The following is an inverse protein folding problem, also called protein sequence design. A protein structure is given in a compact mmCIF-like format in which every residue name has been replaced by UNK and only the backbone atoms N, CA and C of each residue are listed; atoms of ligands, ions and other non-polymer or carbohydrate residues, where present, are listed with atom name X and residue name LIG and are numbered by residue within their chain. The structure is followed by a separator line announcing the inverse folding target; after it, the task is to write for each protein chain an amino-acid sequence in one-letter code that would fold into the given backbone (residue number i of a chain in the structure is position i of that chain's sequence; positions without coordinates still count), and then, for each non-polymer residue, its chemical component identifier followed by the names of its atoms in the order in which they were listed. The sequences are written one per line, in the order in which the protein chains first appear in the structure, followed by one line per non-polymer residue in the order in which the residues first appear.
data_IF_308842962837
#
_entry.id   IF_308842962837
#
_cell.length_a   1.000
_cell.length_b   1.000
_cell.length_c   1.000
_cell.angle_alpha   90.00
_cell.angle_beta   90.00
_cell.angle_gamma   90.00
#
_symmetry.space_group_name_H-M   'P 1'
#
loop_
_entity.id
_entity.type
_entity.pdbx_description
1 polymer ?
#
# COMPACT_ATOMS: atom_id res chain seq x y z
N UNK A 1 -4.08 39.49 6.59
CA UNK A 1 -3.32 38.55 7.76
C UNK A 1 -2.10 38.81 8.49
N UNK A 2 -2.20 38.79 9.68
CA UNK A 2 -0.64 39.58 10.50
C UNK A 2 -0.20 38.27 10.34
N UNK A 3 1.41 37.78 10.62
CA UNK A 3 1.81 36.67 11.28
C UNK A 3 1.29 35.68 12.22
N UNK A 4 0.62 36.57 13.06
CA UNK A 4 0.13 35.93 14.62
C UNK A 4 -1.27 35.46 13.75
N UNK A 5 -2.09 36.00 12.99
CA UNK A 5 -3.62 35.25 12.36
C UNK A 5 -3.04 33.84 11.86
N UNK A 6 -1.88 34.08 11.03
CA UNK A 6 -1.61 33.06 10.15
C UNK A 6 -0.88 31.49 11.10
N UNK A 7 0.07 31.89 12.31
CA UNK A 7 0.30 31.50 13.36
C UNK A 7 -0.68 30.81 14.90
N UNK A 8 -1.90 31.20 14.55
CA UNK A 8 -2.99 30.99 15.15
C UNK A 8 -4.37 30.06 14.56
N UNK A 9 -3.95 30.40 13.09
CA UNK A 9 -4.95 29.13 12.53
C UNK A 9 -4.17 27.77 12.59
N UNK A 10 -2.92 27.81 12.38
CA UNK A 10 -1.97 26.56 11.99
C UNK A 10 -2.31 25.66 13.08
N UNK A 11 -2.32 26.76 14.63
CA UNK A 11 -1.86 26.10 15.83
C UNK A 11 -3.49 26.03 15.89
N UNK A 12 -4.83 26.33 15.50
CA UNK A 12 -6.32 25.80 16.11
C UNK A 12 -6.21 24.20 14.86
N UNK A 13 -6.12 24.31 13.31
CA UNK A 13 -5.63 23.36 12.65
C UNK A 13 -4.86 22.25 13.26
N UNK A 14 -3.68 22.18 14.21
CA UNK A 14 -2.87 21.03 14.52
C UNK A 14 -3.52 20.65 16.22
N UNK A 15 -4.64 21.91 16.81
CA UNK A 15 -5.38 21.52 18.02
C UNK A 15 -6.81 20.52 17.29
N UNK A 16 -7.25 21.14 16.43
CA UNK A 16 -8.45 20.22 16.03
C UNK A 16 -7.72 18.59 15.35
N UNK A 17 -6.52 18.43 14.55
CA UNK A 17 -5.58 17.06 14.41
C UNK A 17 -5.57 16.47 15.58
N UNK A 18 -4.86 16.91 16.08
CA UNK A 18 -4.85 16.13 17.81
C UNK A 18 -6.36 16.06 18.27
N UNK A 19 -6.75 16.32 18.43
CA UNK A 19 -7.96 16.07 18.77
C UNK A 19 -9.13 15.31 18.10
N UNK A 20 -8.92 15.50 17.08
CA UNK A 20 -9.32 13.72 16.18
C UNK A 20 -8.71 12.84 16.26
N UNK A 21 -7.49 12.69 16.13
CA UNK A 21 -6.26 12.21 16.62
C UNK A 21 -6.74 11.46 18.20
N UNK A 22 -6.87 11.94 19.21
CA UNK A 22 -7.24 11.47 20.55
C UNK A 22 -8.81 11.04 20.35
N UNK A 23 -9.86 11.72 20.20
CA UNK A 23 -10.92 11.23 19.94
C UNK A 23 -10.89 9.61 19.30
N UNK A 24 -10.07 9.39 18.39
CA UNK A 24 -10.12 8.02 17.47
C UNK A 24 -9.19 6.94 18.14
N UNK A 25 -8.51 7.82 19.17
CA UNK A 25 -7.64 6.99 20.40
C UNK A 25 -8.52 6.66 21.38
N UNK A 26 -9.54 7.52 22.03
CA UNK A 26 -10.42 7.22 23.30
C UNK A 26 -11.77 6.16 22.47
N UNK A 27 -11.63 5.49 21.58
CA UNK A 27 -12.48 4.87 20.73
C UNK A 27 -11.62 3.69 20.56
N UNK A 28 -10.10 3.70 20.40
CA UNK A 28 -9.45 2.66 20.49
C UNK A 28 -10.10 1.39 22.04
N UNK A 29 -10.40 2.26 23.05
CA UNK A 29 -10.65 0.95 24.52
C UNK A 29 -11.85 0.47 24.30
N UNK A 30 -12.86 0.20 23.20
CA UNK A 30 -13.58 -0.42 22.99
C UNK A 30 -13.75 -1.72 22.17
N UNK A 31 -12.31 -1.56 21.27
CA UNK A 31 -12.40 -2.65 20.49
C UNK A 31 -11.92 -4.20 20.81
N UNK A 32 -11.95 -4.85 21.08
CA UNK A 32 -11.42 -6.00 20.94
C UNK A 32 -11.15 -7.21 20.03
N UNK A 33 -11.07 -6.66 18.86
CA UNK A 33 -10.95 -7.34 17.59
C UNK A 33 -9.96 -6.76 16.77
N UNK A 34 -8.94 -7.97 16.34
CA UNK A 34 -7.59 -7.56 15.74
C UNK A 34 -7.82 -7.47 14.26
N UNK A 35 -8.64 -7.14 13.43
CA UNK A 35 -9.13 -7.19 12.57
C UNK A 35 -9.33 -5.56 12.09
N UNK A 36 -10.29 -5.17 13.00
CA UNK A 36 -10.66 -3.68 12.76
C UNK A 36 -9.33 -2.63 13.38
N UNK A 37 -8.67 -3.26 13.99
CA UNK A 37 -7.32 -2.71 14.10
C UNK A 37 -6.62 -2.75 12.97
N UNK A 38 -6.80 -3.32 12.07
CA UNK A 38 -5.59 -3.74 10.69
C UNK A 38 -5.92 -2.03 9.72
N UNK A 39 -7.50 -2.16 9.84
CA UNK A 39 -7.86 -1.56 8.72
C UNK A 39 -7.85 0.06 8.64
N UNK A 40 -8.33 0.51 10.40
CA UNK A 40 -8.00 1.78 11.17
C UNK A 40 -6.61 2.03 11.50
N UNK A 41 -5.39 1.12 11.43
CA UNK A 41 -4.08 1.43 11.32
C UNK A 41 -3.53 2.05 10.12
N UNK A 42 -4.35 1.07 9.09
CA UNK A 42 -3.70 1.80 7.78
C UNK A 42 -4.11 3.32 7.39
N UNK A 43 -5.42 3.66 7.41
CA UNK A 43 -6.36 4.69 7.65
C UNK A 43 -5.60 5.83 8.89
N UNK A 44 -5.45 5.47 9.65
CA UNK A 44 -4.59 6.06 10.62
C UNK A 44 -2.99 6.63 10.17
N UNK A 45 -2.34 5.23 10.00
CA UNK A 45 -0.90 5.82 9.44
C UNK A 45 -1.02 6.70 8.06
N UNK A 46 -1.79 6.38 7.07
CA UNK A 46 -1.97 7.45 6.11
C UNK A 46 -2.43 8.94 6.71
N UNK A 47 -3.42 9.09 7.77
CA UNK A 47 -3.93 10.57 8.56
C UNK A 47 -2.53 11.08 8.79
N UNK A 48 -2.01 10.10 9.75
CA UNK A 48 -0.65 11.33 10.16
C UNK A 48 0.71 10.96 9.56
N UNK A 49 0.92 10.31 8.39
CA UNK A 49 2.03 10.57 7.37
C UNK A 49 1.04 12.13 6.78
N UNK A 50 0.23 12.38 5.95
CA UNK A 50 -0.46 13.58 6.06
C UNK A 50 -0.33 14.61 6.65
N UNK A 51 -0.94 14.35 8.16
CA UNK A 51 -0.60 15.40 9.26
C UNK A 51 0.73 15.51 9.43
N UNK A 52 2.38 14.69 9.08
CA UNK A 52 3.20 15.44 9.22
C UNK A 52 3.75 15.92 8.69
N UNK A 53 3.68 15.43 6.83
CA UNK A 53 3.85 16.45 5.94
C UNK A 53 3.34 17.30 5.65
N UNK A 54 2.10 17.95 6.27
CA UNK A 54 1.15 19.07 5.65
C UNK A 54 1.92 20.02 7.63
N UNK A 55 2.41 19.54 8.49
CA UNK A 55 3.32 19.50 10.00
C UNK A 55 4.04 20.48 9.15
N UNK A 56 4.71 19.34 8.70
CA UNK A 56 6.34 20.00 8.33
C UNK A 56 6.47 21.04 7.30
N UNK A 57 5.78 20.67 6.59
CA UNK A 57 4.95 22.75 5.48
C UNK A 57 4.95 23.31 6.23
N UNK A 58 4.26 23.62 7.15
CA UNK A 58 3.61 24.68 8.22
C UNK A 58 4.92 25.18 8.73
N UNK A 59 5.48 23.99 9.07
CA UNK A 59 6.88 24.39 9.81
C UNK A 59 7.89 24.89 9.41
N UNK A 60 8.34 24.44 8.08
CA UNK A 60 9.09 25.28 7.11
C UNK A 60 8.52 26.54 6.49
N UNK A 61 7.07 26.71 6.23
CA UNK A 61 6.45 28.13 6.20
C UNK A 61 6.69 29.37 6.89
N UNK A 62 6.64 28.68 8.28
CA UNK A 62 6.76 29.29 9.81
C UNK A 62 7.89 29.87 10.14
N UNK A 63 8.83 28.92 10.50
CA UNK A 63 10.30 28.73 10.81
C UNK A 63 11.53 28.90 10.10
N UNK A 64 10.89 28.68 8.32
CA UNK A 64 12.62 28.90 7.76
C UNK A 64 12.48 30.57 7.53
N UNK A 65 13.74 31.28 7.54
CA UNK A 65 13.85 32.64 7.78
C UNK A 65 13.53 32.90 6.37
N UNK A 66 12.14 33.90 6.12
CA UNK A 66 11.44 34.29 5.53
C UNK A 66 12.36 35.14 4.34
N UNK A 67 12.39 34.44 2.92
CA UNK A 67 13.33 34.98 1.79
C UNK A 67 12.76 36.28 1.70
N UNK A 68 13.32 37.03 1.10
CA UNK A 68 12.99 38.42 0.55
C UNK A 68 11.63 38.25 -0.15
N UNK A 69 10.71 39.84 0.09
CA UNK A 69 9.45 38.99 -0.15
C UNK A 69 9.22 38.43 -2.14
N UNK A 70 10.09 39.18 -3.29
CA UNK A 70 10.44 38.11 -4.54
C UNK A 70 10.27 36.89 -4.36
N UNK A 71 11.05 35.95 -3.23
CA UNK A 71 11.27 34.74 -3.34
C UNK A 71 10.24 34.03 -2.54
N UNK A 72 9.48 34.19 -1.97
CA UNK A 72 8.39 33.88 -0.98
C UNK A 72 7.45 33.52 -1.74
N UNK A 73 6.99 33.64 -2.88
CA UNK A 73 5.76 33.04 -3.61
C UNK A 73 6.66 31.96 -4.43
N UNK A 74 7.63 31.87 -4.80
CA UNK A 74 8.22 30.85 -5.13
C UNK A 74 8.42 29.80 -4.26
N UNK A 75 8.97 29.25 -2.99
CA UNK A 75 8.63 29.04 -1.90
C UNK A 75 7.85 28.13 -1.60
N UNK A 76 6.43 29.30 -1.36
CA UNK A 76 5.02 28.69 -0.95
C UNK A 76 4.60 27.77 -2.49
N UNK A 77 5.18 28.13 -3.75
CA UNK A 77 4.55 27.08 -4.76
C UNK A 77 5.50 25.92 -4.58
N UNK A 78 6.57 25.60 -4.73
CA UNK A 78 7.29 24.87 -4.53
C UNK A 78 6.76 23.74 -3.11
N UNK A 79 6.81 24.14 -1.96
CA UNK A 79 5.90 23.90 -1.30
C UNK A 79 4.46 22.91 -1.65
N UNK A 80 3.60 24.00 -2.03
CA UNK A 80 2.34 22.87 -2.65
C UNK A 80 2.88 22.02 -3.86
N UNK A 81 3.10 21.95 -4.63
CA UNK A 81 3.60 21.27 -5.83
C UNK A 81 4.24 19.84 -4.95
N UNK A 82 5.14 19.85 -3.92
CA UNK A 82 5.75 18.49 -3.49
C UNK A 82 4.93 17.98 -2.31
N UNK A 83 3.81 18.50 -1.75
CA UNK A 83 2.75 18.30 -1.05
C UNK A 83 1.81 17.76 -2.31
N UNK A 84 1.00 18.20 -3.07
CA UNK A 84 0.31 17.60 -4.38
C UNK A 84 0.80 16.33 -4.99
N UNK A 85 2.18 16.65 -5.44
CA UNK A 85 2.95 15.44 -6.22
C UNK A 85 3.30 14.52 -5.30
N UNK A 86 3.65 14.68 -3.89
CA UNK A 86 3.73 13.29 -3.16
C UNK A 86 2.70 12.65 -2.68
N UNK A 87 1.49 13.60 -2.16
CA UNK A 87 0.30 12.86 -2.45
C UNK A 87 -0.21 11.86 -3.71
N UNK A 88 -0.32 12.36 -4.60
CA UNK A 88 -0.11 11.75 -5.71
C UNK A 88 0.74 10.80 -5.31
N UNK A 89 2.22 10.24 -5.81
CA UNK A 89 3.14 9.09 -5.56
C UNK A 89 2.67 8.07 -4.03
N UNK A 90 2.15 8.99 -3.09
CA UNK A 90 1.65 8.00 -2.07
C UNK A 90 0.11 7.56 -2.86
N UNK A 91 -0.54 7.82 -3.52
CA UNK A 91 -1.78 7.27 -3.49
C UNK A 91 -1.79 5.83 -4.43
N UNK A 92 -0.74 6.17 -5.45
CA UNK A 92 -0.73 5.18 -6.34
C UNK A 92 -0.03 3.88 -5.72
N UNK A 93 0.87 4.21 -5.05
CA UNK A 93 1.38 2.78 -4.12
C UNK A 93 -0.12 2.19 -3.21
N UNK A 94 -0.52 3.48 -2.43
CA UNK A 94 -1.31 2.65 -1.52
C UNK A 94 -2.37 2.11 -2.11
N UNK A 95 -2.92 2.11 -3.14
CA UNK A 95 -3.74 1.49 -3.99
C UNK A 95 -3.35 0.18 -5.04
N UNK A 96 -2.15 0.58 -4.62
CA UNK A 96 -1.23 -0.84 -4.97
C UNK A 96 -1.10 -1.75 -4.13
N UNK A 97 -0.77 -1.64 -2.71
CA UNK A 97 -1.02 -2.69 -1.53
C UNK A 97 -1.61 -2.29 -0.72
N UNK A 98 -2.78 -2.26 -1.23
CA UNK A 98 -3.98 -2.29 -0.12
C UNK A 98 -4.21 -2.75 1.33
N UNK A 99 -3.31 -4.18 1.20
CA UNK A 99 -3.50 -4.89 2.28
C UNK A 99 -2.70 -4.56 3.04
N UNK A 100 -1.28 -3.79 3.49
CA UNK A 100 -0.58 -3.12 4.15
C UNK A 100 0.06 -1.70 3.46
N UNK A 101 -0.74 -1.01 4.25
CA UNK A 101 0.22 0.57 3.61
C UNK A 101 0.90 0.91 4.89
N UNK A 102 0.91 0.32 6.22
CA UNK A 102 1.78 0.80 6.90
C UNK A 102 3.63 0.75 6.11
N UNK A 103 3.63 -0.31 5.56
CA UNK A 103 4.73 -1.23 5.41
C UNK A 103 5.55 -0.06 4.39
N UNK A 104 4.50 0.55 3.49
CA UNK A 104 4.96 1.70 2.69
C UNK A 104 6.30 2.77 3.03
N UNK A 105 5.72 2.99 4.03
CA UNK A 105 6.61 4.08 4.62
C UNK A 105 7.88 3.91 5.20
N UNK A 106 8.15 2.58 5.16
CA UNK A 106 8.87 1.89 5.41
C UNK A 106 10.29 1.29 4.33
N UNK A 107 9.97 0.98 3.38
CA UNK A 107 10.23 0.47 2.29
C UNK A 107 10.71 1.19 1.33
N UNK A 108 12.27 0.95 1.51
CA UNK A 108 13.17 2.04 0.38
C UNK A 108 12.87 2.50 -0.55
N UNK A 109 12.66 1.32 -1.84
CA UNK A 109 11.73 1.66 -3.55
C UNK A 109 10.66 2.06 -3.19
N UNK A 110 9.12 2.34 -2.37
CA UNK A 110 8.09 2.78 -2.15
C UNK A 110 9.03 4.48 -1.64
N UNK A 111 9.96 4.67 -0.75
CA UNK A 111 10.01 5.95 -0.54
C UNK A 111 10.42 6.91 -1.71
N UNK A 112 11.82 5.74 -2.49
CA UNK A 112 12.14 6.38 -3.57
C UNK A 112 11.57 6.74 -4.79
N UNK A 113 10.04 6.23 -4.63
CA UNK A 113 9.32 6.52 -5.89
C UNK A 113 8.74 7.75 -5.32
N UNK A 114 7.96 7.75 -3.78
CA UNK A 114 7.42 9.34 -3.73
C UNK A 114 8.03 10.51 -3.66
N UNK A 115 9.85 10.31 -3.50
CA UNK A 115 10.37 11.79 -3.40
C UNK A 115 10.63 11.65 -5.48
N UNK A 116 10.54 10.42 -6.24
CA UNK A 116 10.81 10.98 -7.54
C UNK A 116 9.46 11.64 -8.17
N UNK A 117 8.36 11.33 -7.67
CA UNK A 117 7.00 12.16 -7.51
C UNK A 117 7.03 13.74 -7.38
N UNK A 118 8.23 13.96 -6.06
CA UNK A 118 8.17 15.25 -5.41
C UNK A 118 9.02 16.17 -6.49
N UNK A 119 9.90 15.22 -6.93
CA UNK A 119 10.97 15.89 -7.41
C UNK A 119 10.93 16.21 -9.19
N UNK A 120 10.29 15.25 -9.37
CA UNK A 120 9.43 15.48 -11.02
C UNK A 120 8.48 16.82 -10.99
N UNK A 121 7.51 16.87 -10.06
CA UNK A 121 6.38 18.22 -9.47
C UNK A 121 7.21 19.39 -9.41
N UNK A 122 8.36 19.45 -8.55
CA UNK A 122 9.25 20.70 -8.55
C UNK A 122 9.71 20.88 -10.27
N UNK A 123 10.55 20.07 -10.46
CA UNK A 123 11.27 20.20 -11.60
C UNK A 123 10.60 21.17 -12.88
N UNK A 124 8.82 20.29 -13.01
CA UNK A 124 8.05 21.35 -13.69
C UNK A 124 7.52 22.28 -13.40
N UNK A 125 7.66 22.73 -12.14
CA UNK A 125 7.11 23.71 -11.19
C UNK A 125 8.27 24.78 -12.09
N UNK A 126 9.28 24.71 -11.93
CA UNK A 126 10.96 25.52 -12.15
C UNK A 126 10.35 25.80 -13.46
N UNK A 127 10.15 24.61 -14.46
CA UNK A 127 9.78 25.04 -15.82
C UNK A 127 8.59 26.11 -16.14
N UNK A 128 7.44 25.97 -15.51
CA UNK A 128 6.44 26.72 -15.48
C UNK A 128 7.24 28.31 -14.97
N UNK A 129 7.24 28.27 -14.31
CA UNK A 129 8.17 29.86 -14.01
C UNK A 129 9.11 29.89 -15.04
N UNK A 130 9.83 29.11 -15.47
CA UNK A 130 11.13 29.75 -16.07
C UNK A 130 10.38 29.92 -17.86
N UNK A 131 8.99 29.73 -17.96
CA UNK A 131 8.32 29.62 -19.51
C UNK A 131 7.23 30.77 -18.89
N UNK A 132 6.97 31.14 -18.11
CA UNK A 132 6.26 32.66 -17.86
C UNK A 132 4.87 32.36 -17.59
N UNK A 133 4.67 30.71 -17.90
CA UNK A 133 2.90 29.58 -18.05
C UNK A 133 2.27 30.50 -17.08
N UNK A 134 1.14 31.04 -17.39
CA UNK A 134 -0.03 31.65 -16.69
C UNK A 134 0.27 32.69 -15.72
N UNK A 135 0.96 33.34 -15.91
CA UNK A 135 1.72 34.51 -15.31
C UNK A 135 0.76 35.71 -15.55
N UNK A 136 -0.17 36.10 -16.98
CA UNK A 136 -0.92 37.17 -17.11
C UNK A 136 -2.53 36.55 -16.58
N UNK A 137 -2.91 35.76 -15.98
CA UNK A 137 -4.00 34.64 -15.60
C UNK A 137 -4.33 35.45 -14.41
N UNK A 138 -5.22 35.52 -14.14
CA UNK A 138 -5.93 36.00 -12.84
C UNK A 138 -5.83 34.14 -11.87
N UNK A 139 -5.02 34.59 -11.14
CA UNK A 139 -4.90 33.38 -9.65
C UNK A 139 -3.73 32.74 -11.04
N UNK A 140 -2.98 32.80 -11.41
CA UNK A 140 -2.10 32.42 -12.39
C UNK A 140 -1.65 30.97 -11.64
N UNK A 141 -0.71 31.98 -10.52
CA UNK A 141 -0.24 30.70 -9.08
C UNK A 141 -0.46 29.71 -8.64
N UNK A 142 -1.94 29.46 -8.83
CA UNK A 142 -2.85 28.16 -8.34
C UNK A 142 -2.64 27.47 -9.50
N UNK A 143 -2.81 27.87 -10.97
CA UNK A 143 -2.57 27.42 -12.08
C UNK A 143 -1.30 26.74 -12.66
N UNK A 144 -0.30 27.28 -12.37
CA UNK A 144 0.98 27.06 -11.94
C UNK A 144 0.97 25.87 -10.98
N UNK A 145 0.83 25.84 -10.15
CA UNK A 145 0.98 24.79 -9.01
C UNK A 145 0.14 23.60 -9.53
N UNK A 146 -0.75 23.37 -9.71
CA UNK A 146 -1.68 22.97 -10.47
C UNK A 146 -1.49 22.00 -11.46
N UNK A 147 -0.77 22.65 -12.39
CA UNK A 147 -0.35 22.15 -13.50
C UNK A 147 0.84 21.76 -13.76
N UNK A 148 2.19 22.65 -12.77
CA UNK A 148 3.13 21.28 -12.52
C UNK A 148 2.75 20.07 -11.59
N UNK A 149 2.28 20.25 -10.94
CA UNK A 149 1.81 18.80 -10.22
C UNK A 149 1.31 17.59 -10.95
N UNK A 150 -0.14 17.83 -11.51
CA UNK A 150 -0.60 17.00 -12.25
C UNK A 150 0.01 16.79 -13.52
N UNK A 151 0.76 17.70 -13.95
CA UNK A 151 1.44 18.02 -15.47
C UNK A 151 2.61 16.63 -15.19
N UNK A 152 3.52 16.70 -14.30
CA UNK A 152 4.19 15.97 -13.82
C UNK A 152 4.37 14.69 -13.55
N UNK A 153 3.08 13.97 -13.09
CA UNK A 153 2.27 13.09 -13.06
C UNK A 153 2.10 12.28 -14.64
N UNK A 154 1.44 13.33 -14.90
CA UNK A 154 0.94 12.23 -16.24
C UNK A 154 1.90 12.33 -17.21
N UNK A 155 3.11 13.24 -17.31
CA UNK A 155 4.06 13.31 -18.36
C UNK A 155 5.33 11.59 -17.85
N UNK A 156 5.41 11.75 -16.69
CA UNK A 156 5.64 10.62 -15.97
C UNK A 156 5.21 9.00 -16.19
N UNK A 157 3.59 9.05 -15.95
CA UNK A 157 2.57 7.96 -16.33
C UNK A 157 2.85 8.08 -18.10
N UNK A 158 3.04 8.42 -18.73
CA UNK A 158 3.04 8.58 -20.46
C UNK A 158 4.08 7.67 -21.06
N UNK A 159 3.71 6.75 -21.92
CA UNK A 159 4.60 6.24 -23.07
C UNK A 159 4.20 7.03 -24.54
N UNK A 160 5.93 7.11 -24.58
CA UNK A 160 6.18 8.33 -26.16
C UNK A 160 5.77 6.84 -27.18
N UNK A 161 6.50 6.16 -26.87
CA UNK A 161 6.90 4.97 -28.09
C UNK A 161 6.57 3.59 -27.59
N UNK A 162 6.06 2.64 -28.54
CA UNK A 162 5.93 0.91 -28.03
C UNK A 162 7.46 0.47 -28.93
N UNK A 163 8.03 -0.36 -29.10
CA UNK A 163 9.07 -1.40 -29.27
C UNK A 163 8.50 -2.85 -29.34
N UNK A 164 8.50 -3.55 -30.28
CA UNK A 164 7.74 -5.49 -30.34
C UNK A 164 9.17 -5.20 -30.08
N UNK A 165 9.55 -6.34 -29.00
CA UNK A 165 10.71 -7.06 -28.33
C UNK A 165 10.29 -8.66 -28.45
N UNK A 166 10.65 -9.32 -29.17
CA UNK A 166 10.34 -10.50 -28.87
C UNK A 166 9.02 -10.98 -29.23
N UNK A 167 8.49 -10.33 -30.02
CA UNK A 167 6.57 -10.36 -30.61
C UNK A 167 5.46 -9.80 -29.01
N UNK A 168 6.40 -9.37 -28.55
CA UNK A 168 5.90 -7.99 -26.83
C UNK A 168 5.84 -6.62 -27.16
N UNK A 169 5.06 -5.83 -27.18
CA UNK A 169 4.97 -4.65 -26.96
C UNK A 169 5.76 -4.09 -25.58
N UNK A 170 6.41 -3.46 -25.57
CA UNK A 170 7.29 -2.67 -24.60
C UNK A 170 7.24 -1.09 -24.74
N UNK A 171 6.60 -0.79 -23.82
CA UNK A 171 6.20 0.98 -23.56
C UNK A 171 8.09 1.60 -23.36
N UNK A 172 8.54 2.13 -24.39
CA UNK A 172 9.54 3.06 -24.08
C UNK A 172 9.20 4.57 -23.72
N UNK A 173 8.79 4.96 -22.93
CA UNK A 173 9.15 6.63 -21.74
C UNK A 173 9.53 6.51 -20.49
N UNK A 174 9.17 7.55 -20.26
CA UNK A 174 9.26 7.85 -18.73
C UNK A 174 8.82 6.74 -17.53
N UNK A 175 7.41 6.55 -18.24
CA UNK A 175 6.64 5.05 -17.67
C UNK A 175 7.50 3.92 -17.36
N UNK A 176 8.49 3.72 -17.74
CA UNK A 176 9.43 2.98 -18.05
C UNK A 176 10.10 2.04 -16.50
N UNK A 177 10.61 3.86 -16.36
CA UNK A 177 11.28 3.85 -14.90
C UNK A 177 10.49 3.66 -14.20
N UNK A 178 9.03 4.50 -13.51
CA UNK A 178 8.33 4.29 -12.61
C UNK A 178 7.86 2.71 -12.42
N UNK A 179 7.74 2.02 -13.41
CA UNK A 179 7.26 0.85 -13.80
C UNK A 179 8.56 -0.23 -13.18
N UNK A 180 9.70 0.23 -13.74
CA UNK A 180 11.26 -0.60 -12.85
C UNK A 180 11.02 -0.74 -11.48
N UNK A 181 10.91 0.53 -10.86
CA UNK A 181 10.90 0.87 -9.49
C UNK A 181 9.80 0.38 -9.21
N UNK A 182 8.54 0.52 -9.20
CA UNK A 182 7.57 -0.50 -8.84
C UNK A 182 7.95 -1.98 -9.01
N UNK A 183 8.46 -2.53 -9.85
CA UNK A 183 8.48 -4.07 -9.82
C UNK A 183 9.53 -4.16 -8.79
N UNK A 184 10.78 -3.63 -8.55
CA UNK A 184 12.01 -3.78 -7.66
C UNK A 184 10.89 -3.53 -6.15
N UNK A 185 9.69 -2.58 -5.69
CA UNK A 185 9.24 -2.58 -4.68
C UNK A 185 8.36 -3.90 -4.76
N UNK A 186 7.83 -4.57 -5.72
CA UNK A 186 6.82 -5.65 -5.84
C UNK A 186 7.44 -6.75 -5.26
N UNK A 187 9.08 -7.14 -5.56
CA UNK A 187 9.75 -8.22 -5.33
C UNK A 187 9.81 -8.18 -3.48
N UNK A 188 10.47 -7.13 -3.35
CA UNK A 188 11.09 -6.78 -1.85
C UNK A 188 10.00 -7.16 -0.98
N UNK A 189 8.45 -6.51 -1.19
CA UNK A 189 7.58 -6.54 -0.46
C UNK A 189 7.21 -8.02 -0.62
N UNK A 190 6.79 -8.98 -1.69
CA UNK A 190 6.59 -10.60 -2.00
C UNK A 190 7.38 -11.59 -1.17
N UNK A 191 8.92 -10.71 -0.92
CA UNK A 191 9.92 -11.58 -0.15
C UNK A 191 9.48 -11.62 0.76
N UNK A 192 8.91 -10.69 1.64
CA UNK A 192 8.72 -10.36 3.17
C UNK A 192 7.33 -11.19 3.25
N UNK A 193 6.47 -10.79 2.59
CA UNK A 193 4.94 -11.45 2.62
C UNK A 193 5.19 -12.71 2.32
N UNK A 194 5.75 -13.42 1.61
CA UNK A 194 5.84 -14.97 1.42
C UNK A 194 7.00 -15.65 2.60
N UNK A 195 7.65 -14.94 3.44
CA UNK A 195 8.12 -15.26 4.79
C UNK A 195 7.12 -15.75 5.62
N UNK A 196 6.40 -14.37 5.45
CA UNK A 196 5.48 -13.96 6.82
C UNK A 196 4.24 -14.99 6.75
N UNK A 197 3.63 -15.42 5.42
CA UNK A 197 2.84 -16.31 4.82
C UNK A 197 2.98 -17.71 5.19
N UNK A 198 4.75 -17.91 4.92
CA UNK A 198 5.04 -19.60 4.95
C UNK A 198 4.62 -20.19 6.47
N UNK A 199 5.27 -18.88 7.11
CA UNK A 199 5.65 -19.08 8.70
C UNK A 199 3.56 -18.74 9.72
N UNK A 200 2.97 -18.31 8.74
CA UNK A 200 1.57 -18.58 9.52
C UNK A 200 1.30 -19.25 9.03
N UNK A 201 1.46 -20.02 7.82
CA UNK A 201 0.76 -21.34 7.33
C UNK A 201 1.52 -22.46 7.83
N UNK A 202 2.08 -22.61 8.34
CA UNK A 202 3.11 -23.63 9.33
C UNK A 202 2.49 -23.62 10.58
N UNK A 203 2.19 -22.27 11.49
CA UNK A 203 1.60 -22.40 12.82
C UNK A 203 0.01 -23.12 12.59
N UNK A 204 -0.53 -21.82 11.75
CA UNK A 204 -2.23 -22.81 11.44
C UNK A 204 -2.71 -24.08 11.06
N UNK A 205 -1.59 -24.82 10.07
CA UNK A 205 -1.67 -26.43 9.53
C UNK A 205 -0.91 -26.78 10.22
N UNK A 206 -0.06 -26.62 11.49
CA UNK A 206 0.17 -27.96 12.30
C UNK A 206 -0.90 -28.60 12.58
N UNK A 207 -0.61 -29.99 12.40
CA UNK A 207 -1.34 -31.11 12.99
C UNK A 207 -2.35 -31.28 11.65
N UNK A 208 -2.54 -30.72 10.99
CA UNK A 208 -3.75 -30.76 9.68
C UNK A 208 -3.42 -31.33 8.49
N UNK A 209 -3.93 -32.88 8.53
CA UNK A 209 -3.75 -33.69 7.62
C UNK A 209 -4.15 -33.11 6.09
N UNK A 210 -3.18 -32.88 5.04
CA UNK A 210 -3.83 -32.10 3.81
C UNK A 210 -4.61 -32.83 3.65
N UNK A 211 -4.79 -34.40 3.20
CA UNK A 211 -5.98 -35.51 2.41
C UNK A 211 -7.22 -35.02 3.27
N UNK A 212 -7.32 -35.00 4.83
CA UNK A 212 -8.90 -34.15 5.01
C UNK A 212 -9.08 -32.79 4.82
N UNK A 213 -8.11 -32.20 4.48
CA UNK A 213 -8.44 -30.49 4.80
C UNK A 213 -8.62 -30.30 3.15
N UNK A 214 -8.00 -30.88 2.15
CA UNK A 214 -7.73 -29.96 0.72
C UNK A 214 -9.17 -29.84 -0.13
N UNK A 215 -10.09 -30.87 0.64
CA UNK A 215 -11.42 -30.55 0.02
C UNK A 215 -11.95 -29.67 1.20
N UNK A 216 -12.77 -30.09 2.36
CA UNK A 216 -13.44 -29.49 3.72
C UNK A 216 -12.66 -27.63 3.65
N UNK A 217 -11.25 -27.68 4.05
CA UNK A 217 -10.60 -26.31 4.42
C UNK A 217 -11.02 -25.40 3.19
N UNK A 218 -10.61 -25.72 1.79
CA UNK A 218 -10.60 -25.42 1.03
C UNK A 218 -12.37 -24.66 0.70
N UNK A 219 -13.58 -25.67 0.55
CA UNK A 219 -14.71 -25.61 0.56
C UNK A 219 -15.38 -24.25 1.39
N UNK A 220 -14.89 -24.85 2.50
CA UNK A 220 -15.19 -23.67 3.80
C UNK A 220 -14.73 -21.84 3.33
N UNK A 221 -13.44 -21.96 3.04
CA UNK A 221 -12.93 -20.68 2.74
C UNK A 221 -13.83 -19.67 1.58
N UNK A 222 -13.71 -21.06 0.23
CA UNK A 222 -14.44 -20.46 -0.47
C UNK A 222 -15.84 -19.96 -0.76
N UNK A 223 -16.66 -20.85 0.33
CA UNK A 223 -18.42 -20.57 0.57
C UNK A 223 -18.06 -19.13 1.63
N UNK A 224 -17.25 -18.75 2.59
CA UNK A 224 -17.20 -17.74 3.33
C UNK A 224 -16.91 -16.53 2.33
N UNK A 225 -16.29 -16.69 0.88
CA UNK A 225 -16.29 -15.58 -0.31
C UNK A 225 -17.44 -15.02 -0.42
N UNK A 226 -17.98 -13.78 -0.59
CA UNK A 226 -19.28 -13.58 -0.92
C UNK A 226 -19.30 -13.32 -2.54
N UNK A 227 -18.08 -13.46 -3.55
CA UNK A 227 -17.82 -13.56 -4.43
C UNK A 227 -17.08 -14.62 -5.45
N UNK A 228 -17.02 -15.62 -5.56
CA UNK A 228 -16.69 -16.22 -6.56
C UNK A 228 -16.91 -16.82 -7.70
N UNK A 229 -16.41 -16.67 -8.55
CA UNK A 229 -16.81 -17.30 -10.34
C UNK A 229 -16.21 -18.57 -10.22
N UNK A 230 -17.05 -19.23 -11.13
CA UNK A 230 -17.49 -20.50 -11.48
C UNK A 230 -15.65 -20.71 -12.26
N UNK A 231 -14.95 -20.37 -12.26
CA UNK A 231 -13.66 -20.07 -13.18
C UNK A 231 -12.57 -20.05 -12.11
N UNK A 232 -12.69 -18.86 -11.07
CA UNK A 232 -11.77 -19.23 -9.96
C UNK A 232 -11.79 -20.43 -9.35
N UNK A 233 -13.09 -20.79 -9.23
CA UNK A 233 -13.09 -22.13 -8.17
C UNK A 233 -12.37 -23.77 -9.03
N UNK A 234 -12.87 -23.43 -10.56
CA UNK A 234 -11.81 -24.20 -11.18
C UNK A 234 -10.42 -23.96 -11.46
N UNK A 235 -9.39 -22.54 -11.16
CA UNK A 235 -8.01 -22.92 -11.35
C UNK A 235 -8.25 -22.84 -9.61
N UNK A 236 -8.79 -22.69 -8.38
CA UNK A 236 -8.19 -22.93 -7.23
C UNK A 236 -8.44 -24.92 -7.34
N UNK A 237 -8.54 -25.69 -7.47
CA UNK A 237 -8.85 -26.79 -8.24
C UNK A 237 -7.68 -27.45 -8.52
N UNK A 238 -7.12 -26.75 -10.28
CA UNK A 238 -6.21 -26.99 -10.80
C UNK A 238 -4.86 -26.63 -9.83
N UNK A 239 -5.05 -25.54 -9.32
CA UNK A 239 -3.54 -25.47 -7.99
C UNK A 239 -3.63 -26.34 -6.45
N UNK A 240 -4.42 -27.05 -6.20
CA UNK A 240 -4.44 -27.97 -5.49
C UNK A 240 -3.83 -29.09 -6.13
N UNK A 241 -4.05 -29.64 -7.15
CA UNK A 241 -3.31 -30.57 -8.04
C UNK A 241 -2.17 -30.39 -8.05
N UNK A 242 -1.83 -29.57 -8.48
CA UNK A 242 -0.50 -29.39 -8.45
C UNK A 242 0.41 -28.91 -7.28
N UNK A 243 -0.02 -28.71 -6.33
CA UNK A 243 0.06 -28.78 -4.74
C UNK A 243 1.05 -30.51 -4.54
N UNK A 244 -0.16 -31.59 -5.07
CA UNK A 244 0.12 -32.47 -4.74
C UNK A 244 1.25 -33.03 -5.13
N UNK A 245 1.66 -32.77 -6.66
CA UNK A 245 2.69 -33.03 -7.70
C UNK A 245 4.04 -32.32 -6.94
N UNK A 246 4.14 -31.71 -5.76
CA UNK A 246 5.19 -31.06 -5.17
C UNK A 246 5.93 -31.93 -3.68
N UNK A 247 5.13 -32.60 -3.13
CA UNK A 247 5.37 -33.15 -2.27
C UNK A 247 5.18 -34.56 -1.66
N UNK A 248 5.61 -35.78 -1.33
CA UNK A 248 4.47 -36.56 -0.90
C UNK A 248 4.18 -36.37 0.50
N UNK A 249 4.92 -35.65 1.33
CA UNK A 249 4.92 -35.10 2.42
C UNK A 249 3.58 -34.81 3.37
N UNK A 250 2.38 -35.39 3.90
CA UNK A 250 1.32 -34.47 4.26
C UNK A 250 1.28 -33.65 5.16
N UNK A 251 2.55 -33.30 5.86
CA UNK A 251 2.93 -32.29 6.72
C UNK A 251 3.28 -30.85 5.89
N UNK A 252 3.68 -31.65 4.44
CA UNK A 252 4.92 -29.90 3.87
C UNK A 252 3.55 -30.00 2.83
N UNK A 253 2.74 -30.64 2.15
CA UNK A 253 1.58 -30.30 1.51
C UNK A 253 0.21 -29.51 2.23
N UNK A 254 0.67 -29.69 3.79
CA UNK A 254 -0.76 -29.40 4.44
C UNK A 254 -0.45 -27.65 4.52
N UNK A 255 1.02 -27.35 4.85
CA UNK A 255 2.01 -25.83 4.87
C UNK A 255 1.20 -25.21 3.40
N UNK A 256 2.04 -26.26 2.64
CA UNK A 256 1.83 -25.25 1.49
C UNK A 256 0.17 -25.10 0.77
N UNK A 257 -0.64 -25.92 1.21
CA UNK A 257 -2.36 -25.70 1.10
C UNK A 257 -2.52 -24.29 2.06
N UNK A 258 -1.97 -23.97 3.57
CA UNK A 258 -2.66 -23.34 3.86
C UNK A 258 -1.83 -21.31 3.59
N UNK A 259 -0.67 -22.10 2.97
CA UNK A 259 -0.08 -20.65 2.01
C UNK A 259 -0.97 -20.15 1.09
N UNK A 260 -1.33 -21.08 0.50
CA UNK A 260 -2.04 -20.70 -0.81
C UNK A 260 -3.64 -19.81 -0.48
N UNK A 261 -4.40 -20.71 0.49
CA UNK A 261 -5.81 -20.49 1.02
C UNK A 261 -5.38 -18.56 1.55
N UNK A 262 -4.29 -18.59 2.64
CA UNK A 262 -4.06 -17.20 2.76
C UNK A 262 -3.73 -16.19 1.93
N UNK A 263 -3.12 -16.39 0.89
CA UNK A 263 -3.13 -15.93 -0.27
C UNK A 263 -4.36 -15.37 -0.84
N UNK A 264 -5.34 -16.47 -0.93
CA UNK A 264 -6.26 -16.58 -1.84
C UNK A 264 -7.65 -15.68 -1.29
N UNK A 265 -8.06 -16.31 -0.06
CA UNK A 265 -9.08 -16.22 0.99
C UNK A 265 -8.71 -15.14 2.02
N UNK A 266 -7.16 -14.71 2.59
CA UNK A 266 -6.75 -13.95 3.61
C UNK A 266 -6.43 -14.44 5.00
N UNK A 267 -5.63 -14.52 5.71
CA UNK A 267 -5.42 -15.01 6.91
C UNK A 267 -6.07 -15.61 8.29
N UNK A 268 -7.22 -14.44 8.25
CA UNK A 268 -8.44 -14.60 8.95
C UNK A 268 -9.43 -15.52 8.83
N UNK A 269 -9.62 -15.93 7.51
CA UNK A 269 -10.62 -16.89 6.80
C UNK A 269 -10.03 -18.27 7.02
N UNK A 270 -8.62 -18.27 6.62
CA UNK A 270 -8.41 -19.47 7.15
C UNK A 270 -8.30 -19.92 8.38
N UNK A 271 -7.79 -19.19 9.18
CA UNK A 271 -7.65 -19.48 10.58
C UNK A 271 -9.01 -19.75 11.41
N UNK A 272 -10.09 -18.97 10.77
CA UNK A 272 -11.42 -19.33 11.35
C UNK A 272 -11.95 -20.90 10.90
N UNK A 273 -11.61 -21.39 9.44
CA UNK A 273 -12.35 -22.18 8.65
C UNK A 273 -11.45 -23.51 9.50
N UNK A 274 -9.99 -23.10 9.74
CA UNK A 274 -9.34 -24.35 10.36
C UNK A 274 -10.07 -24.84 11.68
N UNK A 275 -10.23 -23.59 12.37
CA UNK A 275 -11.19 -23.27 14.06
C UNK A 275 -12.34 -24.56 13.85
N UNK A 276 -13.02 -23.76 12.68
CA UNK A 276 -14.42 -24.80 12.81
C UNK A 276 -14.48 -25.64 12.54
N UNK A 277 -13.57 -26.77 11.04
CA UNK A 277 -13.23 -27.61 11.04
C UNK A 277 -12.50 -28.84 12.18
N UNK A 278 -11.73 -28.01 12.95
CA UNK A 278 -11.32 -29.12 14.17
C UNK A 278 -11.06 -30.06 13.84
N UNK A 279 -11.08 -31.39 14.29
CA UNK A 279 -10.81 -32.55 14.91
C UNK A 279 -11.49 -33.43 13.41
N UNK A 280 -11.93 -32.67 12.55
CA UNK A 280 -12.33 -33.25 11.01
C UNK A 280 -11.00 -33.39 10.43
N UNK A 281 -10.07 -32.30 10.45
CA UNK A 281 -9.49 -32.33 9.39
C UNK A 281 -7.63 -33.09 10.30
N UNK A 282 -7.72 -32.42 11.45
CA UNK A 282 -6.63 -33.57 12.30
C UNK A 282 -5.50 -34.46 11.35
N UNK A 283 -4.27 -34.93 11.86
CA UNK A 283 -3.52 -36.07 11.23
C UNK A 283 -4.17 -36.82 12.61
N UNK A 284 -4.15 -38.37 12.14
CA UNK A 284 -4.36 -39.04 13.02
C UNK A 284 -2.68 -39.57 13.55
N UNK A 285 -2.68 -39.48 14.85
CA UNK A 285 -1.89 -40.21 15.94
C UNK A 285 -1.11 -41.34 15.28
N UNK A 286 -0.02 -41.53 14.53
CA UNK A 286 1.08 -42.98 14.47
C UNK A 286 0.92 -43.40 15.86
N UNK A 287 0.26 -44.57 16.18
CA UNK A 287 0.14 -45.60 17.47
C UNK A 287 1.59 -46.38 17.15
N UNK A 288 2.27 -45.53 18.78
CA UNK A 288 3.99 -46.27 18.74
C UNK A 288 3.91 -47.59 18.11
N UNK A 289 5.19 -47.97 17.73
CA UNK A 289 5.20 -49.66 17.20
C UNK A 289 5.39 -50.26 18.71
N UNK A 290 5.56 -50.04 19.95
CA UNK A 290 6.09 -50.45 21.02
C UNK A 290 4.74 -51.14 22.09
N UNK A 291 3.45 -50.52 21.64
CA UNK A 291 1.79 -51.12 22.37
C UNK A 291 1.66 -52.47 21.80
#
# INVERSE_FOLDING_TARGET
MTNFEIAAAAVFAFLIGLWLFLVSMRRWHGMTDIDDLSMHKGLVGAATLTAIVLLGMVGVLVFTPQPPLAERDVFIGVAFVSLLSGLVGFTEIAQRYQDRPVHLITDSPALLYIYLNIASGIGAYGLVLAFKLFNNTAHGEVYQVLFASFGAVTFFRSSFFTARVNGVDVDIGPATLLKGLLTLTDQSINRWQGAARADLAAKLMKDIAFSKAKGSLTALCLTTMQYITKEQQADVATAIQQLEARSKQEEELSILLGAYLIQLVGPEVVKQSVRALGSTIKSTPVPDPLQ
#
